data_IF_581945608087
#
_entry.id   IF_581945608087
#
_cell.length_a   1.000
_cell.length_b   1.000
_cell.length_c   1.000
_cell.angle_alpha   90.00
_cell.angle_beta   90.00
_cell.angle_gamma   90.00
#
_symmetry.space_group_name_H-M   'P 1'
#
loop_
_entity.id
_entity.type
_entity.pdbx_description
1 polymer ?
#
# COMPACT_ATOMS: atom_id res chain seq x y z
N UNK A 1 -19.22 0.10 -34.44
CA UNK A 1 -18.06 0.35 -33.07
C UNK A 1 -19.01 0.46 -32.31
N UNK A 2 -18.86 -0.69 -31.33
CA UNK A 2 -19.43 -0.68 -29.76
C UNK A 2 -18.78 0.14 -28.85
N UNK A 3 -19.34 1.50 -28.92
CA UNK A 3 -19.30 2.19 -27.11
C UNK A 3 -20.14 1.57 -25.59
N UNK A 4 -19.39 0.59 -25.41
CA UNK A 4 -19.98 -0.02 -24.09
C UNK A 4 -19.87 1.04 -23.47
N UNK A 5 -21.23 1.49 -23.28
CA UNK A 5 -21.49 3.07 -22.12
C UNK A 5 -21.12 2.38 -20.58
N UNK A 6 -20.02 2.99 -20.09
CA UNK A 6 -20.07 2.59 -18.86
C UNK A 6 -21.01 2.89 -17.59
N UNK A 7 -21.76 1.95 -17.10
CA UNK A 7 -22.93 2.38 -16.39
C UNK A 7 -22.37 3.27 -15.42
N UNK A 8 -22.98 4.33 -14.88
CA UNK A 8 -22.18 5.08 -13.69
C UNK A 8 -23.17 4.82 -12.63
N UNK A 9 -22.65 4.59 -11.35
CA UNK A 9 -23.55 4.28 -10.13
C UNK A 9 -23.27 4.85 -9.55
N UNK A 10 -23.95 6.20 -8.80
CA UNK A 10 -23.68 7.06 -7.75
C UNK A 10 -24.49 6.45 -6.49
N UNK A 11 -23.74 6.35 -5.63
CA UNK A 11 -24.40 6.38 -3.95
C UNK A 11 -23.83 6.95 -3.05
N UNK A 12 -24.42 7.83 -2.23
CA UNK A 12 -24.35 8.56 -1.09
C UNK A 12 -23.56 7.71 0.03
N UNK A 13 -22.95 7.98 0.69
CA UNK A 13 -22.38 7.21 2.13
C UNK A 13 -22.24 8.23 3.20
N UNK A 14 -22.82 8.14 4.27
CA UNK A 14 -22.77 8.94 5.31
C UNK A 14 -21.72 8.00 6.24
N UNK A 15 -20.78 9.04 6.85
CA UNK A 15 -20.02 8.18 7.95
C UNK A 15 -20.02 8.80 9.12
N UNK A 16 -20.08 8.82 10.00
CA UNK A 16 -19.80 9.09 11.34
C UNK A 16 -18.20 9.98 11.58
N UNK A 17 -18.28 11.26 11.97
CA UNK A 17 -17.08 12.00 11.35
C UNK A 17 -15.71 11.74 11.96
N UNK A 18 -15.67 11.17 13.14
CA UNK A 18 -14.29 10.70 12.99
C UNK A 18 -14.18 9.21 12.24
N UNK A 19 -14.86 8.40 11.35
CA UNK A 19 -14.28 7.52 10.06
C UNK A 19 -14.07 8.24 9.20
N UNK A 20 -14.87 9.70 9.03
CA UNK A 20 -14.60 10.44 7.84
C UNK A 20 -12.98 11.16 7.82
N UNK A 21 -12.80 11.52 8.71
CA UNK A 21 -11.49 12.38 9.06
C UNK A 21 -10.38 11.17 9.07
N UNK A 22 -10.77 9.70 9.29
CA UNK A 22 -9.52 9.17 9.80
C UNK A 22 -9.28 8.31 7.72
N UNK A 23 -10.30 8.56 7.27
CA UNK A 23 -10.54 8.18 5.88
C UNK A 23 -9.55 9.28 4.67
N UNK A 24 -10.33 9.98 5.35
CA UNK A 24 -9.54 11.89 4.30
C UNK A 24 -7.97 11.80 4.73
N UNK A 25 -7.71 11.74 6.34
CA UNK A 25 -6.08 11.70 6.50
C UNK A 25 -5.21 10.40 5.68
N UNK A 26 -5.69 9.54 5.45
CA UNK A 26 -5.57 8.40 4.72
C UNK A 26 -5.72 8.03 3.08
N UNK A 27 -6.68 9.00 2.64
CA UNK A 27 -6.46 9.36 1.14
C UNK A 27 -5.54 10.43 0.29
N UNK A 28 -5.07 11.20 1.66
CA UNK A 28 -4.14 12.37 1.60
C UNK A 28 -2.70 11.88 1.30
N UNK A 29 -2.50 10.72 2.38
CA UNK A 29 -1.61 10.33 2.26
C UNK A 29 -0.47 9.21 1.44
N UNK A 30 -1.76 8.84 0.54
CA UNK A 30 -1.13 7.55 -0.59
C UNK A 30 -1.86 9.04 -1.74
N UNK A 31 -1.76 10.22 -1.79
CA UNK A 31 -2.19 11.09 -2.67
C UNK A 31 -3.21 11.44 -3.40
N UNK A 32 -4.17 10.98 -3.35
CA UNK A 32 -5.41 10.66 -3.56
C UNK A 32 -6.99 11.47 -3.34
N UNK A 33 -7.38 11.86 -3.72
CA UNK A 33 -9.10 12.35 -3.04
C UNK A 33 -9.58 11.23 -2.54
N UNK A 34 -10.45 11.82 -1.36
CA UNK A 34 -11.15 10.24 -0.58
C UNK A 34 -12.07 9.77 -1.69
N UNK A 35 -12.59 10.06 -2.69
CA UNK A 35 -13.93 9.45 -3.44
C UNK A 35 -12.99 8.75 -4.20
N UNK A 36 -11.00 8.91 -4.98
CA UNK A 36 -10.71 7.72 -5.39
C UNK A 36 -10.14 6.94 -4.69
N UNK A 37 -9.52 7.38 -3.17
CA UNK A 37 -9.24 6.12 -2.69
C UNK A 37 -10.61 5.40 -2.39
N UNK A 38 -11.55 5.12 -1.66
CA UNK A 38 -12.46 4.61 -2.32
C UNK A 38 -12.93 3.39 -3.07
N UNK A 39 -12.60 4.02 -4.21
CA UNK A 39 -12.89 3.82 -5.59
C UNK A 39 -12.17 2.24 -5.39
N UNK A 40 -10.56 2.83 -5.11
CA UNK A 40 -9.24 1.82 -4.91
C UNK A 40 -9.63 0.50 -4.02
N UNK A 41 -10.09 1.11 -2.76
CA UNK A 41 -10.54 0.28 -1.55
C UNK A 41 -11.34 -0.65 -2.54
N UNK A 42 -12.58 -0.14 -2.64
CA UNK A 42 -13.62 -1.18 -3.16
C UNK A 42 -13.30 -1.84 -4.54
N UNK A 43 -12.12 -1.35 -5.42
CA UNK A 43 -12.12 -2.38 -6.35
C UNK A 43 -10.72 -3.62 -6.13
N UNK A 44 -10.30 -3.13 -5.05
CA UNK A 44 -9.08 -3.99 -4.41
C UNK A 44 -9.79 -5.18 -3.66
N UNK A 45 -11.04 -4.98 -2.60
CA UNK A 45 -11.54 -5.86 -1.80
C UNK A 45 -12.46 -6.81 -2.92
N UNK A 46 -13.44 -6.23 -3.87
CA UNK A 46 -13.86 -7.21 -4.95
C UNK A 46 -13.18 -7.69 -5.54
N UNK A 47 -11.79 -7.45 -5.93
CA UNK A 47 -11.33 -8.56 -7.39
C UNK A 47 -9.90 -8.88 -6.53
N UNK A 48 -9.69 -9.16 -5.26
CA UNK A 48 -8.38 -9.78 -4.68
C UNK A 48 -8.97 -11.12 -3.98
N UNK A 49 -8.46 -12.02 -4.60
CA UNK A 49 -8.87 -13.54 -4.15
C UNK A 49 -8.64 -13.86 -2.59
N UNK A 50 -8.31 -12.73 -1.83
CA UNK A 50 -7.76 -12.88 -0.32
C UNK A 50 -8.72 -11.86 0.17
N UNK A 51 -8.71 -12.07 1.52
CA UNK A 51 -9.58 -11.07 2.10
C UNK A 51 -8.60 -10.36 2.40
N UNK A 52 -8.78 -8.49 2.01
CA UNK A 52 -8.53 -7.74 2.35
C UNK A 52 -7.76 -7.61 3.94
N UNK A 53 -6.27 -7.94 3.94
CA UNK A 53 -5.19 -7.62 5.07
C UNK A 53 -5.36 -6.13 4.98
N UNK A 54 -5.19 -5.45 6.35
CA UNK A 54 -5.17 -4.32 6.60
C UNK A 54 -3.97 -4.00 5.71
N UNK A 55 -3.26 -2.91 5.42
CA UNK A 55 -1.88 -2.72 5.12
C UNK A 55 -1.33 -1.85 6.12
N UNK A 56 -0.85 -2.39 7.30
CA UNK A 56 -0.47 -2.05 8.65
C UNK A 56 0.39 -0.73 8.54
N UNK A 57 -0.59 0.35 9.21
CA UNK A 57 0.50 1.79 8.46
C UNK A 57 1.73 1.69 9.40
N UNK A 58 2.97 1.69 8.76
CA UNK A 58 4.09 1.53 9.42
C UNK A 58 4.15 3.11 10.31
N UNK A 59 4.98 3.16 11.15
CA UNK A 59 5.42 4.24 11.82
C UNK A 59 6.25 5.25 11.57
N UNK A 60 6.12 6.37 11.76
CA UNK A 60 7.21 7.39 10.99
C UNK A 60 8.78 7.09 11.35
N UNK A 61 9.12 6.47 12.24
CA UNK A 61 10.29 5.61 12.05
C UNK A 61 10.71 4.92 11.40
N UNK A 62 9.62 3.86 11.24
CA UNK A 62 10.22 2.39 9.90
C UNK A 62 9.87 2.76 8.87
N UNK A 63 9.01 3.85 8.37
CA UNK A 63 9.24 4.00 7.20
C UNK A 63 10.03 5.00 6.94
N UNK A 64 10.61 5.85 7.37
CA UNK A 64 12.27 6.55 7.27
C UNK A 64 12.96 5.47 7.28
N UNK A 65 13.52 3.98 8.20
CA UNK A 65 14.26 3.19 7.78
C UNK A 65 14.35 2.64 6.56
N UNK A 66 12.58 2.31 6.01
CA UNK A 66 12.87 1.71 4.61
C UNK A 66 13.55 2.90 3.64
N UNK A 67 13.11 4.19 3.60
CA UNK A 67 13.45 4.62 2.50
C UNK A 67 15.14 5.16 2.44
N UNK A 68 15.34 5.16 3.65
CA UNK A 68 16.91 5.08 4.01
C UNK A 68 17.34 3.69 3.09
N UNK A 69 17.06 2.84 3.34
CA UNK A 69 17.29 0.98 3.36
C UNK A 69 17.32 1.84 1.55
N UNK A 70 16.27 2.22 1.02
CA UNK A 70 16.04 1.99 -0.62
C UNK A 70 16.97 3.05 -1.09
N UNK A 71 17.44 4.21 -0.67
CA UNK A 71 18.64 4.89 -0.84
C UNK A 71 19.65 4.17 -0.69
N UNK A 72 20.45 3.64 -0.19
CA UNK A 72 21.59 2.56 0.43
C UNK A 72 21.35 1.52 -0.76
N UNK A 73 20.75 1.02 -1.03
CA UNK A 73 20.37 -0.17 -2.05
C UNK A 73 20.98 0.50 -3.52
N UNK A 74 20.28 1.85 -3.94
CA UNK A 74 20.27 2.35 -5.02
C UNK A 74 21.80 2.88 -5.18
N UNK A 75 22.24 3.38 -3.85
CA UNK A 75 23.54 4.16 -3.98
C UNK A 75 24.19 2.65 -4.22
N UNK A 76 24.06 1.45 -4.20
CA UNK A 76 24.87 0.25 -4.16
C UNK A 76 25.85 0.02 -3.23
N UNK A 77 25.29 0.78 -1.93
CA UNK A 77 25.65 -0.57 -0.75
C UNK A 77 24.54 -1.11 -0.10
N UNK A 78 23.68 -1.86 -0.70
CA UNK A 78 22.73 -2.49 -0.47
C UNK A 78 23.84 -4.09 -0.35
N UNK A 79 22.91 -5.09 0.04
CA UNK A 79 23.62 -6.61 -0.43
C UNK A 79 21.86 -7.27 -0.95
N UNK A 80 22.44 -7.25 -2.23
CA UNK A 80 21.05 -8.08 -3.01
C UNK A 80 21.40 -9.37 -2.97
N UNK A 81 20.51 -10.16 -2.00
CA UNK A 81 20.38 -11.52 -1.77
C UNK A 81 19.27 -12.39 -2.68
N UNK A 82 19.81 -13.22 -3.90
CA UNK A 82 18.76 -13.25 -4.96
C UNK A 82 18.12 -14.77 -4.74
N UNK A 83 18.82 -15.50 -3.69
CA UNK A 83 18.30 -17.25 -3.57
C UNK A 83 18.10 -17.50 -2.33
N UNK A 84 17.21 -18.23 -1.85
CA UNK A 84 17.22 -18.90 -0.51
C UNK A 84 18.71 -19.63 -0.13
N UNK A 85 18.91 -19.73 -0.75
CA UNK A 85 20.76 -20.03 -0.03
C UNK A 85 21.47 -19.11 0.02
N UNK A 86 21.31 -17.61 -0.64
CA UNK A 86 22.24 -16.14 -0.16
C UNK A 86 22.09 -16.07 1.02
N UNK A 87 20.25 -16.22 1.15
CA UNK A 87 19.81 -15.72 2.49
C UNK A 87 20.17 -17.00 3.56
N UNK A 88 20.49 -18.24 3.82
CA UNK A 88 20.66 -19.35 4.76
C UNK A 88 21.72 -18.83 5.11
N UNK A 89 23.08 -18.53 4.07
CA UNK A 89 24.63 -17.88 3.90
C UNK A 89 25.00 -16.70 4.66
N UNK A 90 24.15 -15.43 4.35
CA UNK A 90 23.91 -14.46 5.24
C UNK A 90 23.60 -14.70 6.77
N UNK A 91 22.53 -15.14 6.83
CA UNK A 91 21.72 -15.77 7.83
C UNK A 91 22.60 -17.02 9.01
N UNK A 92 23.65 -17.57 8.94
CA UNK A 92 24.63 -18.29 9.08
C UNK A 92 25.86 -17.41 9.76
N UNK A 93 26.37 -16.19 9.08
CA UNK A 93 27.51 -15.53 9.07
C UNK A 93 26.96 -14.33 9.81
N UNK A 94 25.43 -13.93 10.38
CA UNK A 94 25.35 -13.15 11.54
C UNK A 94 25.36 -13.92 12.96
N UNK A 95 25.40 -15.18 12.82
CA UNK A 95 25.52 -16.06 14.17
C UNK A 95 27.22 -15.55 14.72
#
# INVERSE_FOLDING_TARGET
MYTQSTKVHQKLISLPDPLYFRLVKRAKKVGVSLTEYFRLMTYLHLNSPEPFEFIEELDEETSKNVLKAEEEIKAGKGILLKTNKDIDMFMKNLK
#
